data_IF_070211039351
#
_entry.id   IF_070211039351
#
_cell.length_a   1.000
_cell.length_b   1.000
_cell.length_c   1.000
_cell.angle_alpha   90.00
_cell.angle_beta   90.00
_cell.angle_gamma   90.00
#
_symmetry.space_group_name_H-M   'P 1'
#
loop_
_entity.id
_entity.type
_entity.pdbx_description
1 polymer ?
#
# COMPACT_ATOMS: atom_id res chain seq x y z
N UNK A 1 -5.18 19.16 8.05
CA UNK A 1 -4.88 20.47 8.08
C UNK A 1 -4.56 21.51 7.06
N UNK A 2 -2.96 20.93 7.32
CA UNK A 2 -2.15 21.73 6.16
C UNK A 2 -2.30 22.37 5.32
N UNK A 3 -3.14 21.69 4.22
CA UNK A 3 -3.90 21.89 2.69
C UNK A 3 -4.74 23.08 2.84
N UNK A 4 -6.00 22.65 4.13
CA UNK A 4 -6.38 23.93 4.11
C UNK A 4 -6.28 25.25 4.72
N UNK A 5 -5.07 25.10 5.60
CA UNK A 5 -4.64 26.46 6.47
C UNK A 5 -3.70 27.01 4.90
N UNK A 6 -2.97 26.62 3.93
CA UNK A 6 -2.16 26.94 2.88
C UNK A 6 -3.26 27.87 1.95
N UNK A 7 -4.36 27.35 1.76
CA UNK A 7 -5.56 27.38 0.58
C UNK A 7 -5.91 28.66 1.67
N UNK A 8 -6.57 28.73 2.95
CA UNK A 8 -6.88 29.96 3.23
C UNK A 8 -5.41 31.25 3.15
N UNK A 9 -4.82 30.70 3.54
CA UNK A 9 -3.27 31.62 3.49
C UNK A 9 -3.11 32.27 1.93
N UNK A 10 -3.45 31.56 0.74
CA UNK A 10 -3.31 31.86 -0.67
C UNK A 10 -4.48 32.63 -0.80
N UNK A 11 -5.99 32.20 -0.58
CA UNK A 11 -7.15 33.12 -0.92
C UNK A 11 -6.87 34.87 0.03
N UNK A 12 -6.33 34.88 0.65
CA UNK A 12 -6.25 35.84 1.66
C UNK A 12 -5.02 36.88 1.32
N UNK A 13 -3.95 36.25 0.29
CA UNK A 13 -2.53 37.21 -0.41
C UNK A 13 -3.22 37.10 -1.88
N UNK A 14 -4.08 36.38 -2.48
CA UNK A 14 -4.70 37.13 -3.45
C UNK A 14 -6.21 37.79 -3.63
N UNK A 15 -6.67 38.17 -2.30
CA UNK A 15 -7.44 39.11 -1.72
C UNK A 15 -8.88 38.70 -2.31
N UNK A 16 -9.14 36.97 -2.47
CA UNK A 16 -10.44 36.23 -2.75
C UNK A 16 -11.14 36.76 -1.59
N UNK A 17 -12.25 36.89 -1.73
CA UNK A 17 -13.32 36.80 -0.95
C UNK A 17 -13.37 35.19 -0.35
N UNK A 18 -13.41 34.98 1.01
CA UNK A 18 -12.94 33.80 2.14
C UNK A 18 -14.63 32.88 1.94
N UNK A 19 -14.42 31.92 1.02
CA UNK A 19 -15.86 30.83 0.94
C UNK A 19 -16.07 30.43 2.18
N UNK A 20 -17.19 30.25 2.65
CA UNK A 20 -17.61 29.75 4.29
C UNK A 20 -16.68 28.81 4.31
N UNK A 21 -16.43 27.79 5.93
CA UNK A 21 -15.42 26.86 6.07
C UNK A 21 -15.59 25.78 5.79
N UNK A 22 -16.97 25.29 5.82
CA UNK A 22 -17.78 24.29 5.09
C UNK A 22 -17.35 23.87 3.85
N UNK A 23 -17.12 25.15 3.02
CA UNK A 23 -17.67 25.37 1.37
C UNK A 23 -16.14 25.03 1.08
N UNK A 24 -15.06 25.04 2.10
CA UNK A 24 -13.58 25.19 1.44
C UNK A 24 -13.34 23.74 2.04
N UNK A 25 -13.82 23.08 3.01
CA UNK A 25 -12.97 21.54 3.61
C UNK A 25 -13.75 21.10 2.50
N UNK A 26 -15.04 21.22 1.90
CA UNK A 26 -15.37 20.07 1.09
C UNK A 26 -14.57 20.33 -0.37
N UNK A 27 -14.11 21.70 -1.29
CA UNK A 27 -13.13 21.62 -1.86
C UNK A 27 -12.22 20.73 -2.25
N UNK A 28 -11.38 21.08 -0.78
CA UNK A 28 -10.24 20.57 -0.23
C UNK A 28 -10.16 19.26 -0.46
N UNK A 29 -11.62 18.38 0.36
CA UNK A 29 -11.80 17.35 0.42
C UNK A 29 -11.53 16.53 -1.55
N UNK A 30 -12.64 17.53 -2.17
CA UNK A 30 -12.77 16.89 -3.31
C UNK A 30 -11.38 16.85 -4.03
N UNK A 31 -10.56 17.88 -3.83
CA UNK A 31 -9.47 17.81 -5.05
C UNK A 31 -8.64 16.72 -4.16
N UNK A 32 -8.35 16.56 -2.64
CA UNK A 32 -7.70 15.46 -2.23
C UNK A 32 -7.98 14.06 -2.67
N UNK A 33 -8.94 13.96 -2.71
CA UNK A 33 -10.36 12.93 -3.26
C UNK A 33 -9.83 12.17 -5.05
N UNK A 34 -9.67 13.43 -5.79
CA UNK A 34 -8.91 13.25 -6.86
C UNK A 34 -7.79 13.15 -7.26
N UNK A 35 -6.32 13.70 -6.68
CA UNK A 35 -5.10 13.43 -6.28
C UNK A 35 -4.64 11.96 -5.67
N UNK A 36 -6.09 11.62 -4.78
CA UNK A 36 -5.44 10.29 -4.28
C UNK A 36 -5.88 9.03 -5.38
N UNK A 37 -7.36 9.18 -6.23
CA UNK A 37 -7.65 8.77 -7.41
C UNK A 37 -6.31 8.50 -8.36
N UNK A 38 -5.61 9.49 -9.00
CA UNK A 38 -4.34 10.02 -9.63
C UNK A 38 -3.81 9.02 -9.17
N UNK A 39 -2.94 9.17 -8.15
CA UNK A 39 -2.31 8.48 -7.24
C UNK A 39 -2.05 6.81 -7.35
N UNK A 40 -3.61 6.05 -7.19
CA UNK A 40 -4.10 4.84 -7.36
C UNK A 40 -3.76 4.45 -8.77
N UNK A 41 -4.41 5.19 -10.36
CA UNK A 41 -4.51 4.40 -11.53
C UNK A 41 -2.83 4.86 -11.31
N UNK A 42 -2.02 5.91 -11.05
CA UNK A 42 -0.30 6.02 -11.54
C UNK A 42 0.40 4.37 -11.12
N UNK A 43 0.27 4.02 -9.48
CA UNK A 43 0.65 3.08 -9.04
C UNK A 43 0.44 1.60 -10.06
N UNK A 44 -1.33 1.50 -10.25
CA UNK A 44 -1.59 0.64 -11.23
C UNK A 44 -0.95 0.38 -12.40
N UNK A 45 -0.85 1.92 -13.04
CA UNK A 45 -0.57 1.67 -14.30
C UNK A 45 1.28 0.94 -14.84
N UNK A 46 1.82 1.61 -13.39
CA UNK A 46 3.48 1.19 -12.75
C UNK A 46 3.54 -0.11 -13.08
N UNK A 47 2.13 -0.56 -12.07
CA UNK A 47 2.55 -2.21 -11.74
C UNK A 47 2.09 -2.92 -13.11
N UNK A 48 1.28 -2.89 -14.05
CA UNK A 48 0.99 -3.32 -15.46
C UNK A 48 2.26 -3.09 -16.10
N UNK A 49 2.76 -2.21 -16.38
CA UNK A 49 4.22 -1.56 -17.55
C UNK A 49 5.33 -2.89 -16.88
N UNK A 50 5.33 -2.95 -15.17
CA UNK A 50 6.31 -3.92 -14.68
C UNK A 50 6.20 -4.87 -15.16
N UNK A 51 4.83 -5.67 -14.68
CA UNK A 51 4.44 -7.07 -15.21
C UNK A 51 2.70 -7.25 -15.30
N UNK A 52 2.18 -7.53 -16.90
CA UNK A 52 0.85 -7.31 -16.95
C UNK A 52 0.22 -8.62 -16.23
N UNK A 53 0.58 -9.74 -15.76
CA UNK A 53 0.45 -10.70 -14.71
C UNK A 53 -0.17 -10.36 -13.57
N UNK A 54 0.92 -8.98 -12.90
CA UNK A 54 1.01 -8.88 -11.40
C UNK A 54 -0.26 -8.55 -10.58
N UNK A 55 -1.05 -7.57 -11.28
CA UNK A 55 -2.53 -7.09 -11.08
C UNK A 55 -3.30 -8.23 -10.60
N UNK A 56 -3.70 -9.40 -11.49
CA UNK A 56 -4.41 -10.56 -11.42
C UNK A 56 -3.18 -11.39 -10.03
N UNK A 57 -2.32 -11.49 -10.23
CA UNK A 57 -1.84 -12.70 -9.39
C UNK A 57 -1.79 -11.85 -7.80
N UNK A 58 -1.56 -9.82 -7.29
CA UNK A 58 -2.11 -9.72 -6.64
C UNK A 58 -3.64 -9.64 -5.62
N UNK A 59 -4.53 -9.70 -7.30
CA UNK A 59 -5.71 -10.12 -6.89
C UNK A 59 -5.85 -11.62 -6.37
N UNK A 60 -5.29 -12.65 -6.68
CA UNK A 60 -5.19 -13.94 -6.77
C UNK A 60 -5.00 -13.78 -4.68
N UNK A 61 -3.94 -13.29 -4.33
CA UNK A 61 -3.79 -13.24 -2.77
C UNK A 61 -4.33 -12.82 -2.10
N UNK A 62 -6.30 -12.10 -2.21
CA UNK A 62 -6.91 -11.59 -1.43
C UNK A 62 -8.37 -13.02 -1.49
N UNK A 63 -8.17 -13.95 -2.21
CA UNK A 63 -8.27 -15.35 -2.03
C UNK A 63 -8.46 -16.23 -0.86
N UNK A 64 -9.52 -16.60 -0.39
CA UNK A 64 -9.24 -17.67 1.21
C UNK A 64 -9.52 -18.61 0.32
N UNK A 65 -7.84 -19.51 0.03
CA UNK A 65 -8.13 -20.87 -0.01
C UNK A 65 -9.42 -22.09 0.54
N UNK A 66 -10.20 -22.89 0.07
CA UNK A 66 -11.13 -23.32 0.81
C UNK A 66 -10.31 -24.54 1.56
N UNK A 67 -11.05 -24.24 2.84
CA UNK A 67 -10.54 -25.17 4.26
C UNK A 67 -9.66 -24.10 5.03
N UNK A 68 -9.40 -23.26 4.83
CA UNK A 68 -8.62 -22.17 5.72
C UNK A 68 -9.04 -21.28 5.76
N UNK A 69 -8.73 -20.77 6.95
CA UNK A 69 -9.25 -19.24 7.73
C UNK A 69 -8.64 -18.05 7.38
N UNK A 70 -7.41 -18.16 6.82
CA UNK A 70 -7.22 -16.75 6.28
C UNK A 70 -6.51 -17.20 4.89
N UNK A 71 -6.75 -15.77 4.01
CA UNK A 71 -6.03 -15.21 2.64
C UNK A 71 -4.38 -15.48 2.31
N UNK A 72 -4.16 -15.89 1.61
CA UNK A 72 -2.76 -16.04 1.47
C UNK A 72 -1.89 -14.39 1.57
N UNK A 73 -2.89 -13.24 1.47
CA UNK A 73 -2.08 -11.82 1.96
C UNK A 73 -1.83 -11.79 3.50
N UNK A 74 -3.00 -11.94 4.12
CA UNK A 74 -3.60 -12.14 5.77
C UNK A 74 -2.67 -13.63 6.12
N UNK A 75 -2.13 -14.69 5.84
CA UNK A 75 -0.67 -15.24 5.67
C UNK A 75 0.32 -14.49 5.61
N UNK A 76 0.88 -13.85 4.92
CA UNK A 76 1.45 -12.84 4.51
C UNK A 76 2.10 -11.94 5.47
N UNK A 77 1.27 -11.21 5.78
CA UNK A 77 0.73 -10.34 6.87
C UNK A 77 1.61 -11.04 8.42
N UNK A 78 1.18 -12.20 9.23
CA UNK A 78 1.66 -12.94 10.30
C UNK A 78 3.09 -12.52 10.11
N UNK A 79 3.95 -12.20 11.32
CA UNK A 79 5.59 -12.70 12.00
C UNK A 79 5.70 -14.63 12.03
N UNK A 80 6.34 -14.63 11.85
CA UNK A 80 6.99 -16.18 12.08
C UNK A 80 6.40 -16.08 13.26
N UNK A 81 5.93 -16.96 14.27
CA UNK A 81 5.49 -17.62 15.15
C UNK A 81 6.69 -17.75 16.38
N UNK A 82 7.27 -18.98 15.81
CA UNK A 82 8.42 -19.22 16.46
C UNK A 82 9.48 -18.97 16.05
N UNK A 83 10.98 -19.22 16.44
CA UNK A 83 12.02 -19.77 16.14
C UNK A 83 12.45 -20.87 15.57
N UNK A 84 12.10 -21.70 15.24
CA UNK A 84 12.20 -23.68 14.88
C UNK A 84 13.07 -23.24 13.86
N UNK A 85 13.87 -24.53 13.34
CA UNK A 85 14.58 -24.50 12.05
C UNK A 85 13.15 -24.73 11.09
N UNK A 86 12.08 -25.33 11.40
CA UNK A 86 11.08 -25.49 10.39
C UNK A 86 10.36 -23.92 10.42
N UNK A 87 10.54 -23.18 11.34
CA UNK A 87 9.79 -21.81 10.79
C UNK A 87 10.99 -20.84 10.62
N UNK A 88 11.84 -21.17 10.30
CA UNK A 88 13.28 -20.55 9.82
C UNK A 88 12.95 -20.81 8.42
N UNK A 89 13.01 -22.00 7.97
CA UNK A 89 12.69 -22.37 6.60
C UNK A 89 11.42 -21.67 5.78
N UNK A 90 10.56 -21.98 6.62
CA UNK A 90 9.21 -21.10 6.43
C UNK A 90 9.03 -19.52 6.05
N UNK A 91 9.84 -18.78 6.75
CA UNK A 91 9.86 -17.42 6.67
C UNK A 91 10.84 -17.23 5.61
N UNK A 92 12.18 -17.94 5.14
CA UNK A 92 12.71 -17.75 4.10
C UNK A 92 12.03 -18.19 2.47
N UNK A 93 11.52 -19.02 2.82
CA UNK A 93 10.12 -19.75 1.73
C UNK A 93 9.43 -18.36 1.18
N UNK A 94 8.80 -17.76 2.40
CA UNK A 94 8.14 -16.46 2.37
C UNK A 94 8.74 -15.12 1.76
N UNK A 95 9.62 -15.49 2.13
CA UNK A 95 10.59 -14.01 1.77
C UNK A 95 10.73 -14.33 -0.33
N UNK A 96 11.06 -15.14 -0.34
CA UNK A 96 11.29 -15.88 -1.82
C UNK A 96 9.93 -15.73 -2.31
N UNK A 97 8.74 -16.02 -1.84
CA UNK A 97 7.47 -15.94 -2.68
C UNK A 97 7.20 -14.63 -3.02
N UNK A 98 7.55 -13.40 -1.64
CA UNK A 98 7.35 -11.94 -1.65
C UNK A 98 8.17 -11.44 -2.92
N UNK A 99 9.66 -12.30 -2.95
CA UNK A 99 10.55 -11.17 -3.51
C UNK A 99 10.15 -11.95 -5.53
N UNK A 100 9.83 -13.06 -5.64
CA UNK A 100 8.99 -13.23 -6.93
C UNK A 100 8.48 -12.58 -7.55
N UNK A 101 7.40 -11.79 -7.15
CA UNK A 101 7.09 -10.68 -7.23
C UNK A 101 7.50 -9.29 -7.96
N UNK A 102 8.99 -9.55 -8.16
CA UNK A 102 10.44 -8.59 -8.22
C UNK A 102 9.42 -7.23 -8.88
N UNK A 103 8.93 -6.78 -7.31
CA UNK A 103 8.24 -5.44 -6.75
C UNK A 103 9.35 -4.27 -7.37
N UNK A 104 10.70 -4.80 -7.16
CA UNK A 104 12.15 -4.50 -7.37
C UNK A 104 11.76 -3.20 -8.76
N UNK A 105 11.38 -3.91 -9.22
CA UNK A 105 11.06 -3.05 -10.95
C UNK A 105 10.17 -1.96 -11.39
N UNK A 106 9.42 -1.95 -10.27
CA UNK A 106 8.28 -0.85 -10.24
C UNK A 106 8.90 0.41 -10.28
N UNK A 107 9.32 1.00 -11.12
CA UNK A 107 9.43 2.30 -11.33
C UNK A 107 8.74 3.28 -10.00
N UNK A 108 8.56 3.23 -8.45
CA UNK A 108 7.37 3.71 -8.05
C UNK A 108 8.16 5.22 -7.70
N UNK A 109 9.55 5.40 -7.74
CA UNK A 109 10.13 6.76 -7.13
C UNK A 109 9.88 8.11 -7.68
N UNK A 110 8.74 8.05 -8.70
CA UNK A 110 7.97 9.24 -8.76
C UNK A 110 6.95 9.89 -8.42
N UNK A 111 7.10 8.73 -6.87
CA UNK A 111 5.91 8.58 -5.65
C UNK A 111 6.49 8.96 -4.79
N UNK A 112 6.12 9.95 -4.11
CA UNK A 112 6.51 10.16 -2.41
C UNK A 112 6.87 9.07 -1.56
N UNK A 113 7.96 8.95 -1.34
CA UNK A 113 8.08 7.65 0.11
C UNK A 113 6.93 7.64 1.18
N UNK A 114 6.56 8.87 1.54
CA UNK A 114 5.84 8.97 2.64
C UNK A 114 4.22 8.60 2.10
N UNK A 115 3.92 9.02 0.76
CA UNK A 115 2.76 8.57 0.34
C UNK A 115 2.42 7.16 -0.17
N UNK A 116 3.49 6.45 0.05
CA UNK A 116 3.69 5.01 -0.23
C UNK A 116 3.42 4.50 1.23
N UNK A 117 4.19 4.56 2.10
CA UNK A 117 4.34 4.31 2.89
C UNK A 117 2.57 4.74 4.13
N UNK A 118 2.11 5.42 3.75
CA UNK A 118 0.99 5.66 4.09
C UNK A 118 -0.48 4.89 3.77
N UNK A 119 -0.13 4.75 2.50
CA UNK A 119 -0.82 3.58 1.70
C UNK A 119 -0.86 2.31 1.93
N UNK A 120 0.74 2.19 2.15
CA UNK A 120 0.38 0.56 2.84
C UNK A 120 -0.08 0.60 3.93
N UNK A 121 0.49 1.27 4.83
CA UNK A 121 -0.29 1.12 6.33
C UNK A 121 -1.47 0.88 6.17
N UNK A 122 -2.63 2.00 5.19
CA UNK A 122 -4.30 1.84 5.36
C UNK A 122 -4.49 0.11 4.42
N UNK A 123 -3.71 -0.05 3.73
CA UNK A 123 -3.68 -1.44 2.73
C UNK A 123 -3.48 -2.78 4.37
N UNK A 124 -2.67 -2.61 5.02
CA UNK A 124 -2.30 -3.54 6.19
C UNK A 124 -3.36 -3.70 7.32
N UNK A 125 -4.14 -1.92 7.72
CA UNK A 125 -4.89 -2.38 8.20
C UNK A 125 -6.43 -2.75 7.80
N UNK A 126 -6.40 -2.95 6.14
CA UNK A 126 -7.54 -3.15 5.50
C UNK A 126 -7.87 -4.71 5.57
N UNK A 127 -9.12 -5.49 5.73
CA UNK A 127 -9.37 -6.92 5.32
C UNK A 127 -9.45 -7.50 4.14
N UNK A 128 -9.53 -8.29 3.58
CA UNK A 128 -9.35 -8.94 2.03
C UNK A 128 -10.60 -8.90 1.75
N UNK A 129 -11.86 -8.75 2.33
CA UNK A 129 -13.68 -8.89 1.43
C UNK A 129 -13.51 -6.70 1.30
N UNK A 130 -12.72 -6.03 1.76
CA UNK A 130 -12.74 -4.72 1.44
C UNK A 130 -12.09 -4.36 1.03
N UNK A 131 -10.66 -4.85 0.37
CA UNK A 131 -10.42 -4.49 -0.40
C UNK A 131 -10.85 -5.25 -1.54
N UNK A 132 -11.17 -6.43 -1.83
CA UNK A 132 -11.65 -7.27 -2.72
C UNK A 132 -12.83 -6.19 -3.74
N UNK A 133 -13.61 -5.10 -2.72
CA UNK A 133 -14.89 -4.23 -3.19
C UNK A 133 -14.52 -3.01 -3.73
N UNK A 134 -12.85 -2.52 -3.54
CA UNK A 134 -12.14 -1.31 -3.92
C UNK A 134 -12.42 -1.54 -5.56
N UNK A 135 -12.28 -0.25 -6.29
CA UNK A 135 -11.83 -0.25 -7.61
C UNK A 135 -10.33 -0.78 -8.39
N UNK A 136 -10.36 -1.40 -9.06
CA UNK A 136 -9.21 -2.35 -10.13
C UNK A 136 -8.07 -1.22 -9.62
N UNK A 137 -7.99 -0.06 -9.62
CA UNK A 137 -7.09 0.88 -9.74
C UNK A 137 -6.40 1.01 -8.00
N UNK A 138 -7.25 1.17 -6.98
CA UNK A 138 -7.18 1.20 -5.51
C UNK A 138 -6.93 0.18 -5.61
N UNK A 139 -7.24 -1.32 -5.85
CA UNK A 139 -7.17 -2.29 -5.17
C UNK A 139 -5.27 -2.58 -5.30
N UNK A 140 -4.91 -2.58 -6.79
CA UNK A 140 -3.16 -3.12 -7.18
C UNK A 140 -2.78 -1.78 -6.65
N UNK A 141 -2.87 -0.93 -5.95
CA UNK A 141 -2.41 0.28 -5.65
C UNK A 141 -2.13 -0.32 -4.53
N UNK A 142 -2.92 -0.67 -3.38
CA UNK A 142 -2.51 -1.01 -2.19
C UNK A 142 -2.17 -2.13 -1.81
N UNK A 143 -2.21 -3.27 -3.12
CA UNK A 143 -1.98 -4.33 -2.35
C UNK A 143 -0.56 -4.77 -3.01
N UNK A 144 -0.25 -3.68 -3.75
CA UNK A 144 1.41 -3.25 -4.36
C UNK A 144 1.92 -2.33 -2.82
N UNK A 145 1.93 -1.61 -2.66
CA UNK A 145 2.36 -1.00 -1.77
C UNK A 145 2.30 -1.73 -0.22
N UNK A 146 0.95 -2.49 0.14
CA UNK A 146 1.58 -3.70 1.00
C UNK A 146 2.64 -4.72 0.78
N UNK A 147 2.72 -5.39 -0.03
CA UNK A 147 3.95 -5.85 -0.87
C UNK A 147 5.37 -5.66 -0.56
N UNK A 148 5.38 -4.26 -1.32
CA UNK A 148 6.52 -3.62 -1.29
C UNK A 148 6.73 -2.99 0.05
N UNK A 149 6.10 -2.84 1.29
CA UNK A 149 6.14 -2.88 2.79
C UNK A 149 6.51 -4.15 3.24
N UNK A 150 6.35 -4.95 3.27
CA UNK A 150 6.65 -6.48 3.85
C UNK A 150 8.11 -6.84 2.74
N UNK A 151 8.53 -6.74 1.68
CA UNK A 151 9.50 -6.60 1.64
C UNK A 151 10.52 -5.81 2.75
N UNK A 152 9.93 -4.22 1.89
CA UNK A 152 11.31 -3.63 2.88
C UNK A 152 11.58 -3.93 4.78
N UNK A 153 10.47 -4.17 5.31
CA UNK A 153 10.18 -4.71 6.56
C UNK A 153 10.85 -6.01 6.92
N UNK A 154 11.10 -7.11 5.35
CA UNK A 154 11.84 -8.23 5.64
C UNK A 154 13.57 -8.19 5.36
N UNK A 155 13.56 -7.50 4.05
CA UNK A 155 14.90 -6.84 4.08
C UNK A 155 15.86 -5.98 5.24
N UNK A 156 15.07 -5.63 6.14
CA UNK A 156 15.37 -4.40 7.25
C UNK A 156 15.45 -5.35 8.25
N UNK A 157 15.55 -6.76 8.33
CA UNK A 157 15.86 -7.58 9.94
C UNK A 157 17.35 -7.52 9.23
N UNK A 158 18.45 -7.18 10.18
CA UNK A 158 19.36 -7.52 10.52
C UNK A 158 19.60 -8.75 11.25
N UNK A 159 20.04 -9.81 10.13
CA UNK A 159 20.17 -10.97 11.20
C UNK A 159 21.22 -11.00 12.55
N UNK A 160 20.76 -9.86 13.61
CA UNK A 160 22.02 -10.27 14.58
C UNK A 160 20.65 -9.96 15.73
N UNK A 161 20.12 -11.44 15.91
CA UNK A 161 20.44 -11.19 17.81
C UNK A 161 19.67 -12.77 18.08
N UNK A 162 21.48 -13.62 17.27
CA UNK A 162 21.65 -14.73 18.05
C UNK A 162 22.80 -14.87 18.49
N UNK A 163 23.33 -14.21 19.88
CA UNK A 163 24.42 -15.12 21.06
C UNK A 163 24.34 -13.91 22.25
N UNK A 164 23.77 -14.07 23.21
CA UNK A 164 23.57 -13.76 24.58
C UNK A 164 23.32 -14.84 25.51
#
# INVERSE_FOLDING_TARGET
MALFNHAVGWLRRNRVLLPGVSVLARQVSEVRTIAEKRLHATVAKAARRADPSLPGDLVALLKTPEGKRFSELERMRRPPTRTTGTAMKNALQTVEEISAYRLGRLKLSQLPPNRLAALARYGLGTKAPKLERASESKRTAMLTAVMRHLEARRSMTPWTCSRC
#
